data_IF_958800199555
#
_entry.id   IF_958800199555
#
_cell.length_a   1.000
_cell.length_b   1.000
_cell.length_c   1.000
_cell.angle_alpha   90.00
_cell.angle_beta   90.00
_cell.angle_gamma   90.00
#
_symmetry.space_group_name_H-M   'P 1'
#
loop_
_entity.id
_entity.type
_entity.pdbx_description
1 polymer ?
#
# COMPACT_ATOMS: atom_id res chain seq x y z
N UNK A 1 -6.57 -21.67 -16.43
CA UNK A 1 -6.73 -20.30 -16.08
C UNK A 1 -6.22 -19.54 -16.62
N UNK A 2 -6.45 -18.10 -17.69
CA UNK A 2 -5.70 -17.46 -18.08
C UNK A 2 -4.95 -16.43 -16.98
N UNK A 3 -4.08 -16.11 -17.97
CA UNK A 3 -2.88 -14.63 -17.14
C UNK A 3 -3.91 -13.69 -15.98
N UNK A 4 -4.83 -13.21 -16.76
CA UNK A 4 -5.78 -12.31 -16.14
C UNK A 4 -6.14 -13.11 -15.25
N UNK A 5 -6.35 -14.43 -14.51
CA UNK A 5 -6.77 -15.10 -13.20
C UNK A 5 -5.73 -15.05 -12.45
N UNK A 6 -4.19 -14.56 -12.74
CA UNK A 6 -3.70 -15.06 -11.68
C UNK A 6 -3.06 -13.95 -10.83
N UNK A 7 -3.42 -13.85 -9.76
CA UNK A 7 -3.39 -12.48 -8.75
C UNK A 7 -1.99 -12.16 -8.50
N UNK A 8 -1.48 -11.43 -9.04
CA UNK A 8 -0.03 -10.80 -8.59
C UNK A 8 -0.14 -9.65 -7.35
N UNK A 9 0.73 -10.25 -6.25
CA UNK A 9 0.57 -9.55 -5.05
C UNK A 9 2.10 -8.92 -4.95
N UNK A 10 1.95 -7.69 -4.69
CA UNK A 10 3.30 -6.92 -4.64
C UNK A 10 3.15 -5.56 -3.68
N UNK A 11 4.56 -5.86 -3.32
CA UNK A 11 4.64 -4.19 -2.33
C UNK A 11 4.15 -3.09 -2.56
N UNK A 12 3.75 -2.56 -1.69
CA UNK A 12 3.34 -0.93 -2.76
C UNK A 12 4.55 -0.51 -2.89
N UNK A 13 5.57 -0.32 -2.63
CA UNK A 13 6.57 -0.01 -2.99
C UNK A 13 7.23 0.17 -4.47
N UNK A 14 6.82 -1.15 -5.27
CA UNK A 14 6.77 -1.51 -6.48
C UNK A 14 5.93 -0.98 -7.23
N UNK A 15 5.19 -0.08 -7.29
CA UNK A 15 4.03 0.38 -7.93
C UNK A 15 4.56 1.45 -7.94
N UNK A 16 4.00 2.16 -9.58
CA UNK A 16 4.81 3.26 -10.05
C UNK A 16 3.40 4.59 -9.08
N UNK A 17 3.93 5.65 -9.47
CA UNK A 17 3.61 7.25 -9.09
C UNK A 17 2.19 7.39 -9.81
N UNK A 18 1.41 7.55 -8.98
CA UNK A 18 0.03 8.26 -9.87
C UNK A 18 -0.75 7.05 -10.56
N UNK A 19 -0.35 6.00 -9.84
CA UNK A 19 -1.21 4.46 -10.32
C UNK A 19 -2.16 4.10 -9.14
N UNK A 20 -3.36 3.93 -9.14
CA UNK A 20 -4.20 3.62 -8.50
C UNK A 20 -4.30 1.95 -8.21
N UNK A 21 -4.01 1.44 -7.36
CA UNK A 21 -4.51 0.47 -6.46
C UNK A 21 -5.00 -0.29 -5.49
N UNK A 22 -5.33 -1.13 -5.11
CA UNK A 22 -6.48 -1.77 -3.85
C UNK A 22 -5.30 -2.65 -3.15
N UNK A 23 -5.54 -2.48 -1.86
CA UNK A 23 -5.04 -3.33 -1.00
C UNK A 23 -5.52 -4.45 -1.24
N UNK A 24 -4.95 -5.37 -1.15
CA UNK A 24 -5.09 -6.74 -1.02
C UNK A 24 -5.11 -7.17 0.56
N UNK A 25 -3.44 -7.11 0.68
CA UNK A 25 -3.34 -7.55 2.35
C UNK A 25 -2.01 -6.49 2.97
N UNK A 26 -2.18 -7.07 4.44
CA UNK A 26 -1.06 -6.16 5.38
C UNK A 26 -0.06 -7.16 5.54
N UNK A 27 0.83 -7.50 5.32
CA UNK A 27 1.98 -8.44 6.38
C UNK A 27 3.06 -8.00 7.29
N UNK A 28 3.47 -8.41 8.37
CA UNK A 28 3.85 -7.93 9.48
C UNK A 28 3.56 -8.03 10.59
N UNK A 29 3.96 -7.61 11.66
CA UNK A 29 3.73 -8.20 13.27
C UNK A 29 2.14 -7.51 13.46
N UNK A 30 1.73 -7.60 14.18
CA UNK A 30 -0.20 -6.95 14.64
C UNK A 30 -0.28 -5.58 14.84
N UNK A 31 1.25 -5.27 15.42
CA UNK A 31 1.12 -3.73 16.04
C UNK A 31 1.59 -2.87 14.53
N UNK A 32 2.23 -3.38 13.33
CA UNK A 32 2.22 -2.96 12.25
C UNK A 32 1.56 -3.21 11.88
N UNK A 33 0.32 -3.88 11.56
CA UNK A 33 -0.79 -4.12 10.82
C UNK A 33 -2.00 -3.32 11.23
N UNK A 34 -2.38 -3.09 12.46
CA UNK A 34 -3.15 -2.43 13.47
C UNK A 34 -2.75 -0.63 13.23
N UNK A 35 -1.29 -0.34 12.85
CA UNK A 35 -0.82 1.14 12.53
C UNK A 35 -0.96 1.51 11.61
N UNK A 36 -1.04 0.89 10.34
CA UNK A 36 -1.54 0.60 8.94
C UNK A 36 -2.99 1.24 8.80
N UNK A 37 -3.48 0.00 9.23
CA UNK A 37 -5.23 0.03 9.23
C UNK A 37 -5.60 1.20 9.93
N UNK A 38 -4.67 1.85 11.19
CA UNK A 38 -5.77 2.86 11.58
C UNK A 38 -5.38 4.19 10.46
N UNK A 39 -4.28 4.23 9.69
CA UNK A 39 -4.12 5.31 8.66
C UNK A 39 -5.09 4.96 7.79
N UNK A 40 -5.76 4.28 7.38
CA UNK A 40 -7.01 3.87 6.47
C UNK A 40 -6.22 2.53 5.50
N UNK A 41 -5.19 1.73 5.79
CA UNK A 41 -4.85 0.74 4.78
C UNK A 41 -5.31 -0.33 4.99
N UNK A 42 -6.69 -0.95 4.57
CA UNK A 42 -7.77 -1.76 4.97
C UNK A 42 -7.65 -2.99 3.38
N UNK A 43 -7.92 -3.91 3.81
CA UNK A 43 -8.34 -4.70 2.74
C UNK A 43 -9.55 -4.30 1.43
N UNK A 44 -9.17 -3.81 0.22
CA UNK A 44 -10.23 -3.28 -0.33
C UNK A 44 -10.00 -1.92 -0.45
N UNK A 45 -9.27 -1.55 0.45
CA UNK A 45 -8.68 0.65 0.44
C UNK A 45 -8.03 0.22 -0.88
N UNK A 46 -9.02 1.68 -1.85
CA UNK A 46 -8.04 2.23 -2.86
C UNK A 46 -6.55 2.96 -2.31
N UNK A 47 -5.57 3.23 -2.95
CA UNK A 47 -4.48 3.68 -2.42
C UNK A 47 -4.02 3.59 -3.98
N UNK A 48 -3.00 5.19 -3.65
CA UNK A 48 -1.84 6.04 -5.09
C UNK A 48 -1.28 6.49 -4.28
N UNK A 49 0.01 5.63 -4.62
CA UNK A 49 1.31 6.86 -4.25
C UNK A 49 1.80 8.04 -4.74
N UNK A 50 1.87 9.36 -4.22
CA UNK A 50 2.05 10.30 -4.79
C UNK A 50 3.25 10.76 -4.94
N UNK A 51 4.06 10.01 -4.24
CA UNK A 51 5.64 10.40 -4.58
C UNK A 51 6.53 9.73 -3.28
N UNK A 52 7.45 9.78 -3.54
CA UNK A 52 8.53 8.70 -2.45
C UNK A 52 9.57 9.88 -2.45
N UNK A 53 10.27 9.92 -1.24
CA UNK A 53 11.38 10.78 -1.06
C UNK A 53 12.22 10.47 0.82
N UNK A 54 13.20 10.55 0.44
CA UNK A 54 14.15 10.38 1.62
C UNK A 54 13.52 9.33 2.02
N UNK A 55 13.25 7.91 1.46
CA UNK A 55 12.76 6.59 2.88
C UNK A 55 11.79 6.98 2.78
N UNK A 56 10.70 7.90 2.17
CA UNK A 56 9.61 8.26 2.70
C UNK A 56 8.49 7.63 1.58
N UNK A 57 7.67 7.37 1.63
CA UNK A 57 6.49 7.44 0.41
C UNK A 57 5.15 8.00 0.93
N UNK A 58 4.97 8.80 -0.07
CA UNK A 58 3.68 9.68 0.51
C UNK A 58 2.18 8.76 -0.45
N UNK A 59 1.05 8.67 0.28
CA UNK A 59 0.28 7.81 0.15
C UNK A 59 -1.24 8.09 -0.21
N UNK A 60 -2.04 8.33 -1.01
CA UNK A 60 -3.24 9.08 -1.09
C UNK A 60 -4.22 7.66 -0.69
N UNK A 61 -4.90 7.48 0.37
CA UNK A 61 -5.98 6.44 0.86
C UNK A 61 -7.21 7.23 2.16
N UNK A 62 -8.26 6.85 0.87
CA UNK A 62 -9.36 7.79 1.65
C UNK A 62 -9.63 8.81 1.59
N UNK A 63 -8.94 9.53 0.69
CA UNK A 63 -9.10 10.90 0.41
C UNK A 63 -8.05 11.64 0.93
N UNK A 64 -7.02 11.34 2.13
CA UNK A 64 -6.60 11.52 2.76
C UNK A 64 -4.47 11.02 2.63
N UNK A 65 -4.04 12.05 2.53
CA UNK A 65 -2.26 11.64 2.43
C UNK A 65 -1.72 11.66 3.27
N UNK A 66 -0.93 10.36 3.43
CA UNK A 66 0.01 9.93 4.64
C UNK A 66 1.40 9.77 4.12
N UNK A 67 1.78 9.78 5.04
CA UNK A 67 3.56 9.73 4.51
C UNK A 67 3.92 8.19 5.23
N UNK A 68 4.13 7.65 5.23
CA UNK A 68 4.75 6.05 5.65
C UNK A 68 6.38 6.14 5.47
N UNK A 69 7.53 5.20 6.17
CA UNK A 69 8.62 5.07 5.83
C UNK A 69 8.52 3.95 4.66
N UNK A 70 9.52 3.31 3.77
CA UNK A 70 9.55 2.40 2.81
C UNK A 70 9.46 1.48 3.61
N UNK A 71 9.82 0.41 4.48
CA UNK A 71 9.66 -0.32 5.19
C UNK A 71 8.27 -0.84 5.72
N UNK A 72 7.30 0.44 5.93
CA UNK A 72 6.02 0.16 6.25
C UNK A 72 5.22 0.33 4.98
N UNK A 73 5.23 0.64 3.42
CA UNK A 73 4.93 0.56 2.54
C UNK A 73 5.02 -0.60 2.05
N UNK A 74 6.35 -1.39 2.19
CA UNK A 74 6.59 -2.76 1.45
C UNK A 74 5.79 -3.73 2.58
N UNK A 75 4.96 -3.51 3.62
CA UNK A 75 4.01 -4.30 4.30
C UNK A 75 3.11 -4.80 3.54
N UNK A 76 2.53 -3.44 2.98
CA UNK A 76 0.84 -3.14 2.00
C UNK A 76 1.12 -3.78 0.94
N UNK A 77 0.49 -4.86 0.42
CA UNK A 77 0.62 -5.67 -0.97
C UNK A 77 -0.54 -5.32 -1.52
N UNK A 78 -0.33 -5.11 -2.48
CA UNK A 78 -1.43 -4.71 -4.16
C UNK A 78 -1.62 -5.43 -4.81
#
# INVERSE_FOLDING_TARGET
ITEKERITIMPLTLMDVGVETTVKTIRGKDQTRKFLQNLGFVEGAKVTVVSSLAGNVIVNVKDARVAISEQMASRIMV
#
